data_IF_599558540423
#
_entry.id   IF_599558540423
#
_cell.length_a   1.000
_cell.length_b   1.000
_cell.length_c   1.000
_cell.angle_alpha   90.00
_cell.angle_beta   90.00
_cell.angle_gamma   90.00
#
_symmetry.space_group_name_H-M   'P 1'
#
loop_
_entity.id
_entity.type
_entity.pdbx_description
1 polymer ?
#
# COMPACT_ATOMS: atom_id res chain seq x y z
N UNK A 1 -36.91 36.21 -2.07
CA UNK A 1 -37.01 36.87 -2.94
C UNK A 1 -38.23 36.75 -3.94
N UNK A 2 -39.08 35.81 -3.41
CA UNK A 2 -40.18 35.97 -3.98
C UNK A 2 -40.52 34.69 -5.34
N UNK A 3 -39.42 33.48 -5.12
CA UNK A 3 -39.28 32.65 -5.99
C UNK A 3 -40.17 31.40 -5.54
N UNK A 4 -41.15 30.28 -6.46
CA UNK A 4 -41.90 29.42 -6.24
C UNK A 4 -41.24 28.27 -5.72
N UNK A 5 -41.16 27.83 -4.59
CA UNK A 5 -41.05 26.54 -4.24
C UNK A 5 -40.45 25.54 -5.60
N UNK A 6 -39.05 24.73 -5.35
CA UNK A 6 -38.80 24.06 -6.42
C UNK A 6 -37.54 25.01 -7.53
N UNK A 7 -37.59 25.37 -6.97
CA UNK A 7 -36.77 26.64 -7.76
C UNK A 7 -35.51 26.77 -7.79
N UNK A 8 -34.85 26.40 -8.82
CA UNK A 8 -33.35 26.30 -8.77
C UNK A 8 -32.60 27.55 -8.48
N UNK A 9 -31.33 27.23 -7.87
CA UNK A 9 -30.06 28.13 -6.60
C UNK A 9 -30.18 28.79 -7.59
N UNK A 10 -29.76 30.31 -6.67
CA UNK A 10 -29.62 31.65 -7.42
C UNK A 10 -28.57 32.29 -6.72
N UNK A 11 -27.82 33.29 -6.43
CA UNK A 11 -26.99 34.25 -5.79
C UNK A 11 -27.42 34.79 -4.66
N UNK A 12 -29.18 34.70 -4.18
CA UNK A 12 -29.27 35.36 -3.23
C UNK A 12 -30.39 34.13 -3.23
N UNK A 13 -30.30 32.88 -3.03
CA UNK A 13 -31.41 31.73 -3.04
C UNK A 13 -30.17 30.52 -3.12
N UNK A 14 -30.46 29.65 -1.86
CA UNK A 14 -29.76 28.11 -1.49
C UNK A 14 -30.72 27.16 -2.89
N UNK A 15 -29.64 26.30 -3.42
CA UNK A 15 -29.84 25.28 -3.99
C UNK A 15 -31.23 24.46 -3.02
N UNK A 16 -30.92 24.19 -2.31
CA UNK A 16 -31.52 23.47 -1.43
C UNK A 16 -32.64 24.44 -0.22
N UNK A 17 -33.53 24.32 -0.02
CA UNK A 17 -33.96 25.33 0.70
C UNK A 17 -34.66 24.35 1.91
N UNK A 18 -34.89 24.46 3.07
CA UNK A 18 -35.60 23.40 4.06
C UNK A 18 -37.02 24.06 4.88
N UNK A 19 -37.70 23.94 4.59
CA UNK A 19 -38.90 24.55 5.16
C UNK A 19 -39.73 23.70 6.43
N UNK A 20 -40.53 24.33 7.43
CA UNK A 20 -41.35 23.43 8.22
C UNK A 20 -43.29 24.10 8.31
N UNK A 21 -43.90 23.33 8.12
CA UNK A 21 -45.54 23.86 8.37
C UNK A 21 -46.24 22.56 8.50
N UNK A 22 -47.42 22.81 9.05
CA UNK A 22 -48.30 21.36 9.42
C UNK A 22 -48.68 21.10 7.95
N UNK A 23 -48.37 19.72 8.06
CA UNK A 23 -48.58 19.05 6.43
C UNK A 23 -50.17 18.10 6.84
N UNK A 24 -50.11 17.35 7.63
CA UNK A 24 -51.32 16.13 7.93
C UNK A 24 -51.43 16.08 9.38
N UNK A 25 -50.65 16.56 10.34
CA UNK A 25 -50.65 16.37 11.93
C UNK A 25 -49.52 15.49 12.54
N UNK A 26 -50.03 14.96 13.33
CA UNK A 26 -48.85 13.60 14.10
C UNK A 26 -48.97 12.62 13.52
N UNK A 27 -48.22 11.99 12.68
CA UNK A 27 -48.12 11.01 12.11
C UNK A 27 -48.68 11.02 10.21
N UNK A 28 -48.12 10.15 10.02
CA UNK A 28 -49.24 9.97 8.40
C UNK A 28 -47.39 10.51 7.55
N UNK A 29 -47.36 11.71 7.15
CA UNK A 29 -46.55 12.21 5.97
C UNK A 29 -45.91 13.25 7.10
N UNK A 30 -44.70 12.71 7.08
CA UNK A 30 -43.57 12.99 8.17
C UNK A 30 -42.58 14.60 7.23
N UNK A 31 -42.17 13.91 5.84
CA UNK A 31 -41.68 14.98 5.60
C UNK A 31 -41.96 15.14 3.68
N UNK A 32 -41.02 15.85 3.05
CA UNK A 32 -41.16 15.43 1.59
C UNK A 32 -39.63 16.14 0.84
N UNK A 33 -39.52 15.83 -0.24
CA UNK A 33 -38.11 16.51 -0.48
C UNK A 33 -38.53 16.74 -2.16
N UNK A 34 -38.41 17.68 -2.66
CA UNK A 34 -38.31 17.52 -4.37
C UNK A 34 -36.88 16.90 -4.68
N UNK A 35 -36.61 15.82 -5.90
CA UNK A 35 -35.45 15.58 -7.04
C UNK A 35 -34.68 16.67 -6.88
N UNK A 36 -33.68 16.43 -7.26
CA UNK A 36 -32.73 17.66 -7.98
C UNK A 36 -33.08 18.29 -9.24
N UNK A 37 -33.82 18.02 -9.95
CA UNK A 37 -34.46 18.35 -11.32
C UNK A 37 -35.61 19.62 -11.12
N UNK A 38 -35.92 19.43 -9.26
CA UNK A 38 -37.01 20.72 -9.04
C UNK A 38 -36.49 21.04 -7.79
N UNK A 39 -35.31 21.73 -7.86
CA UNK A 39 -34.86 22.41 -7.18
C UNK A 39 -34.23 21.40 -5.76
N UNK A 40 -34.18 20.19 -4.92
CA UNK A 40 -34.40 19.99 -4.24
C UNK A 40 -34.65 19.92 -2.62
N UNK A 41 -35.35 21.32 -3.14
CA UNK A 41 -36.15 21.80 -1.81
C UNK A 41 -36.94 20.67 -0.54
N UNK A 42 -36.82 20.69 0.53
CA UNK A 42 -37.27 19.98 1.60
C UNK A 42 -38.90 20.76 2.18
N UNK A 43 -39.38 19.75 2.33
CA UNK A 43 -40.65 20.48 3.69
C UNK A 43 -40.71 19.09 4.94
N UNK A 44 -40.79 19.86 5.87
CA UNK A 44 -41.36 19.09 7.07
C UNK A 44 -42.46 19.09 7.51
N UNK A 45 -43.04 17.76 8.05
CA UNK A 45 -44.17 18.20 9.08
C UNK A 45 -44.17 19.24 10.31
N UNK A 46 -44.51 20.21 10.13
CA UNK A 46 -44.43 20.82 12.20
C UNK A 46 -45.18 19.70 12.87
N UNK A 47 -46.63 19.01 12.80
CA UNK A 47 -46.60 18.69 13.56
C UNK A 47 -46.65 17.13 14.48
N UNK A 48 -45.41 16.75 13.89
CA UNK A 48 -44.90 15.66 14.26
C UNK A 48 -43.91 15.33 15.85
N UNK A 49 -43.60 14.53 16.47
CA UNK A 49 -43.10 14.53 17.32
C UNK A 49 -41.57 14.49 16.99
N UNK A 50 -40.46 15.22 16.68
CA UNK A 50 -38.91 15.37 16.56
C UNK A 50 -38.36 15.06 17.58
N UNK A 51 -38.55 15.19 18.77
CA UNK A 51 -37.78 14.81 20.06
C UNK A 51 -37.80 13.61 19.88
N UNK A 52 -38.51 12.74 19.34
CA UNK A 52 -38.69 11.45 19.64
C UNK A 52 -36.70 10.65 19.54
N UNK A 53 -36.61 9.99 20.48
CA UNK A 53 -35.09 9.31 20.41
C UNK A 53 -34.25 10.48 20.95
N UNK A 54 -34.22 10.86 21.63
CA UNK A 54 -33.82 11.84 22.48
C UNK A 54 -32.45 11.19 23.52
N UNK A 55 -31.33 11.86 23.67
CA UNK A 55 -30.79 13.27 23.36
C UNK A 55 -30.34 12.94 21.72
N UNK A 56 -30.04 11.90 21.07
CA UNK A 56 -29.69 11.86 19.46
C UNK A 56 -30.52 12.03 18.93
N UNK A 57 -31.76 12.38 19.05
CA UNK A 57 -32.61 12.91 17.77
C UNK A 57 -32.74 11.87 16.82
N UNK A 58 -32.27 10.78 16.93
CA UNK A 58 -32.15 9.96 15.61
C UNK A 58 -33.49 9.66 14.82
N UNK A 59 -34.95 9.50 15.41
CA UNK A 59 -36.19 10.09 14.22
C UNK A 59 -35.52 11.05 13.53
N UNK A 60 -35.91 12.43 14.24
CA UNK A 60 -35.58 13.65 13.57
C UNK A 60 -34.35 13.29 12.18
N UNK A 61 -33.10 13.17 13.07
CA UNK A 61 -32.07 12.90 12.32
C UNK A 61 -32.17 12.04 10.65
N UNK A 62 -32.84 10.76 10.79
CA UNK A 62 -33.09 9.76 10.29
C UNK A 62 -33.99 10.66 9.11
N UNK A 63 -35.03 11.31 9.31
CA UNK A 63 -36.52 11.65 8.58
C UNK A 63 -35.66 13.21 7.59
N UNK A 64 -34.70 13.67 8.19
CA UNK A 64 -34.03 14.97 7.29
C UNK A 64 -33.34 14.26 6.42
N UNK A 65 -32.56 12.96 6.58
CA UNK A 65 -31.18 12.48 5.97
C UNK A 65 -32.08 12.05 4.81
N UNK A 66 -33.03 11.09 5.32
CA UNK A 66 -33.64 10.23 4.43
C UNK A 66 -34.17 11.19 3.17
N UNK A 67 -34.77 12.17 3.54
CA UNK A 67 -35.48 13.59 2.66
C UNK A 67 -34.41 14.16 1.98
N UNK A 68 -33.36 14.51 2.37
CA UNK A 68 -32.09 14.61 1.75
C UNK A 68 -31.78 13.60 0.74
N UNK A 69 -31.76 12.42 1.00
CA UNK A 69 -31.24 11.40 0.03
C UNK A 69 -32.22 11.62 -2.01
N UNK A 70 -33.56 11.89 -1.37
CA UNK A 70 -34.46 12.31 -2.01
C UNK A 70 -33.93 13.32 -3.51
N UNK A 71 -33.18 14.56 -2.83
CA UNK A 71 -32.51 15.59 -2.91
C UNK A 71 -31.46 15.62 -3.65
N UNK A 72 -31.14 14.08 -3.69
CA UNK A 72 -30.23 13.69 -4.09
C UNK A 72 -30.23 12.44 -5.31
N UNK A 73 -31.27 12.47 -5.82
CA UNK A 73 -32.17 12.02 -6.94
C UNK A 73 -32.30 10.23 -6.34
N UNK A 74 -32.25 10.18 -4.98
CA UNK A 74 -31.84 8.67 -4.71
C UNK A 74 -33.48 8.16 -4.27
N UNK A 75 -34.13 6.97 -5.18
CA UNK A 75 -35.46 6.16 -4.98
C UNK A 75 -35.74 5.56 -3.87
N UNK A 76 -36.86 5.57 -3.10
CA UNK A 76 -37.27 3.99 -2.07
C UNK A 76 -36.65 3.45 -2.75
N UNK A 77 -35.99 2.02 -1.38
CA UNK A 77 -35.87 1.13 -1.60
C UNK A 77 -36.16 0.22 -0.98
N UNK A 78 -36.70 -0.94 -1.23
CA UNK A 78 -37.35 -2.19 -0.60
C UNK A 78 -36.53 -3.56 -0.23
N UNK A 79 -37.40 -4.18 0.70
CA UNK A 79 -38.35 -4.51 1.00
C UNK A 79 -38.47 -3.00 2.68
N UNK A 80 -39.57 -3.03 3.14
CA UNK A 80 -39.72 -2.09 4.21
C UNK A 80 -39.68 -3.02 5.44
N UNK A 81 -38.29 -3.12 5.65
CA UNK A 81 -37.90 -3.93 7.10
C UNK A 81 -36.75 -3.41 8.09
N UNK A 82 -36.51 -2.21 8.28
CA UNK A 82 -35.64 -0.97 8.80
C UNK A 82 -34.22 -1.43 8.94
N UNK A 83 -33.75 -1.75 7.20
CA UNK A 83 -32.31 -2.10 7.15
C UNK A 83 -31.48 -1.10 6.32
N UNK A 84 -32.07 -0.05 5.37
CA UNK A 84 -31.88 0.94 4.83
C UNK A 84 -32.36 2.48 4.95
N UNK A 85 -31.40 3.80 4.53
CA UNK A 85 -32.24 4.46 4.93
C UNK A 85 -33.06 5.22 3.99
N UNK A 86 -32.86 4.70 3.18
CA UNK A 86 -34.33 5.15 2.00
C UNK A 86 -35.30 3.99 1.60
N UNK A 87 -35.40 3.56 2.86
CA UNK A 87 -36.65 2.72 2.53
C UNK A 87 -37.96 3.49 2.60
N UNK A 88 -39.55 3.16 2.52
CA UNK A 88 -40.24 4.36 2.32
C UNK A 88 -40.79 4.17 3.95
N UNK A 89 -40.47 3.77 4.71
CA UNK A 89 -41.11 4.38 5.80
C UNK A 89 -40.05 4.47 6.96
N UNK A 90 -39.98 5.35 7.89
CA UNK A 90 -39.15 6.13 8.26
C UNK A 90 -38.96 5.17 9.99
N UNK A 91 -37.25 5.22 10.25
CA UNK A 91 -36.96 4.50 11.13
C UNK A 91 -36.11 5.18 12.52
N UNK A 92 -35.43 4.48 13.49
CA UNK A 92 -34.64 5.08 14.51
C UNK A 92 -33.99 4.19 14.99
N UNK A 93 -33.65 2.60 14.17
CA UNK A 93 -32.92 1.21 14.64
C UNK A 93 -31.77 1.68 14.79
N UNK A 94 -31.24 2.37 13.54
CA UNK A 94 -30.02 2.96 13.18
C UNK A 94 -29.75 4.72 13.20
N UNK A 95 -28.82 4.83 13.06
CA UNK A 95 -28.41 6.80 12.52
C UNK A 95 -27.70 6.66 11.24
N UNK A 96 -28.84 7.34 10.46
CA UNK A 96 -27.68 7.74 9.24
C UNK A 96 -27.59 6.60 8.11
N UNK A 97 -26.80 6.88 7.18
CA UNK A 97 -27.08 6.11 5.81
C UNK A 97 -26.23 4.69 6.13
N UNK A 98 -26.74 3.76 5.26
CA UNK A 98 -26.71 2.16 5.14
C UNK A 98 -26.05 2.31 4.03
N UNK A 99 -25.54 0.91 3.84
CA UNK A 99 -24.78 0.71 3.35
C UNK A 99 -25.24 0.66 1.98
N UNK A 100 -26.33 0.43 1.32
CA UNK A 100 -27.53 0.72 -0.08
C UNK A 100 -27.14 2.59 -0.52
N UNK A 101 -27.22 2.78 0.89
CA UNK A 101 -27.34 4.45 1.10
C UNK A 101 -26.23 5.42 0.18
N UNK A 102 -24.97 4.77 0.99
CA UNK A 102 -23.84 4.93 0.18
C UNK A 102 -23.78 4.69 -0.89
N UNK A 103 -23.99 3.42 -1.50
CA UNK A 103 -23.92 2.91 -3.06
C UNK A 103 -24.70 4.13 -3.59
N UNK A 104 -25.62 4.36 -3.17
CA UNK A 104 -26.48 5.20 -4.28
C UNK A 104 -26.54 6.68 -4.55
N UNK A 105 -25.66 7.23 -3.37
CA UNK A 105 -24.81 8.43 -3.62
C UNK A 105 -23.79 8.41 -4.38
N UNK A 106 -22.86 7.18 -4.25
CA UNK A 106 -21.67 7.13 -4.92
C UNK A 106 -22.24 6.80 -6.80
N UNK A 107 -23.24 6.23 -6.96
CA UNK A 107 -23.63 5.94 -8.09
C UNK A 107 -24.38 7.22 -9.01
N UNK A 108 -24.58 7.98 -8.07
CA UNK A 108 -24.96 9.40 -8.60
C UNK A 108 -23.95 10.77 -9.07
N UNK A 109 -22.68 10.56 -7.38
CA UNK A 109 -21.95 11.63 -7.38
C UNK A 109 -20.38 11.44 -7.42
N UNK A 110 -20.35 10.65 -7.91
CA UNK A 110 -19.15 9.46 -7.63
C UNK A 110 -18.43 9.49 -5.80
N UNK A 111 -16.97 9.12 -5.84
CA UNK A 111 -17.00 9.06 -4.37
C UNK A 111 -16.34 10.15 -3.72
N UNK A 112 -15.40 10.66 -2.67
CA UNK A 112 -15.29 11.46 -1.95
C UNK A 112 -14.13 12.04 -2.19
N UNK A 113 -13.77 10.94 -3.21
CA UNK A 113 -11.84 12.22 -3.73
C UNK A 113 -12.08 11.94 -5.19
N UNK A 114 -13.50 12.33 -5.59
CA UNK A 114 -13.24 12.87 -7.08
C UNK A 114 -13.07 13.99 -7.14
N UNK A 115 -12.44 14.79 -8.21
CA UNK A 115 -11.97 13.93 -9.38
C UNK A 115 -10.59 13.23 -9.17
N UNK A 116 -10.35 12.00 -8.83
CA UNK A 116 -8.96 10.87 -9.00
C UNK A 116 -8.66 10.41 -10.30
N UNK A 117 -9.85 10.65 -11.06
CA UNK A 117 -9.55 9.33 -12.19
C UNK A 117 -8.80 9.61 -13.23
N UNK A 118 -7.72 9.86 -13.28
CA UNK A 118 -6.25 10.21 -13.69
C UNK A 118 -5.50 10.70 -12.56
N UNK A 119 -4.24 9.94 -13.04
CA UNK A 119 -2.93 10.35 -12.85
C UNK A 119 -2.64 11.82 -12.08
N UNK A 120 -2.70 12.72 -13.26
CA UNK A 120 -2.84 14.13 -13.40
C UNK A 120 -3.38 14.97 -11.69
N UNK A 121 -4.80 13.57 -12.06
CA UNK A 121 -5.81 14.24 -10.86
C UNK A 121 -5.65 13.14 -9.57
N UNK A 122 -4.16 12.62 -9.61
CA UNK A 122 -4.56 11.44 -8.06
C UNK A 122 -4.38 12.43 -7.13
N UNK A 123 -5.51 11.43 -5.82
CA UNK A 123 -5.72 12.29 -4.64
C UNK A 123 -4.50 11.76 -3.43
N UNK A 124 -3.56 13.33 -2.78
CA UNK A 124 -2.56 12.97 -2.26
C UNK A 124 -3.16 11.97 -0.70
N UNK A 125 -2.36 10.97 -0.67
CA UNK A 125 -2.53 10.68 0.47
C UNK A 125 -1.59 10.74 1.40
N UNK A 126 -2.06 11.23 2.90
CA UNK A 126 -1.23 11.57 4.29
C UNK A 126 -1.56 10.87 5.32
N UNK A 127 -0.40 10.27 6.41
CA UNK A 127 1.15 11.04 6.31
C UNK A 127 1.93 10.07 5.26
N UNK A 128 2.84 9.89 4.77
CA UNK A 128 3.60 9.26 4.19
C UNK A 128 3.88 7.53 5.00
N UNK A 129 3.96 6.77 4.26
CA UNK A 129 4.00 5.13 4.40
C UNK A 129 5.61 5.42 5.26
N UNK A 130 5.11 5.11 6.67
CA UNK A 130 5.96 4.42 7.89
C UNK A 130 6.23 3.32 7.56
N UNK A 131 7.54 2.78 8.06
CA UNK A 131 7.77 1.49 8.22
C UNK A 131 7.18 0.68 9.38
N UNK A 132 6.25 -0.53 9.02
CA UNK A 132 5.33 -1.01 10.38
C UNK A 132 3.86 -0.42 10.41
N UNK A 133 3.76 0.61 9.70
CA UNK A 133 2.24 1.35 9.62
C UNK A 133 1.57 1.16 8.33
N UNK A 134 0.34 0.96 8.73
CA UNK A 134 -0.62 0.97 7.51
C UNK A 134 -1.74 2.47 7.25
N UNK A 135 -1.88 2.67 6.17
CA UNK A 135 -2.32 3.96 5.27
C UNK A 135 -3.94 2.88 5.02
N UNK A 136 -4.62 3.36 5.62
CA UNK A 136 -6.29 2.85 5.02
C UNK A 136 -7.15 4.20 4.22
N UNK A 137 -6.86 3.60 2.67
CA UNK A 137 -7.72 4.92 1.46
C UNK A 137 -8.58 4.23 1.97
N UNK A 138 -10.45 4.73 1.94
CA UNK A 138 -11.80 4.48 2.06
C UNK A 138 -12.21 4.25 3.35
N UNK A 139 -11.00 4.70 4.90
CA UNK A 139 -11.75 4.79 5.48
C UNK A 139 -12.77 5.82 6.14
N UNK A 140 -14.02 5.53 6.92
CA UNK A 140 -15.34 6.41 7.25
C UNK A 140 -14.70 7.79 7.98
N UNK A 141 -15.22 8.63 8.22
CA UNK A 141 -14.94 9.99 8.69
C UNK A 141 -15.50 9.59 10.37
N UNK A 142 -14.31 9.72 11.34
CA UNK A 142 -14.67 9.55 12.52
C UNK A 142 -15.07 10.95 13.24
N UNK A 143 -16.41 9.82 14.27
CA UNK A 143 -17.27 10.54 14.86
C UNK A 143 -18.60 10.47 14.38
N UNK A 144 -18.75 10.43 13.07
CA UNK A 144 -20.22 9.82 12.58
C UNK A 144 -20.52 8.33 12.85
N UNK A 145 -21.29 7.97 12.68
CA UNK A 145 -21.99 6.37 12.84
C UNK A 145 -21.33 5.75 12.14
N UNK A 146 -20.48 4.63 12.12
CA UNK A 146 -19.81 3.90 11.33
C UNK A 146 -20.69 2.84 10.09
N UNK A 147 -21.11 2.80 9.08
CA UNK A 147 -22.02 2.27 8.35
C UNK A 147 -21.32 0.56 8.18
N UNK A 148 -21.55 -0.61 8.12
CA UNK A 148 -20.78 -1.86 8.06
C UNK A 148 -21.85 -2.29 7.53
N UNK A 149 -21.14 -3.48 5.94
CA UNK A 149 -19.79 -3.16 5.60
C UNK A 149 -20.19 -1.47 5.15
N UNK A 150 -19.20 -0.64 4.52
CA UNK A 150 -18.93 0.53 3.79
C UNK A 150 -17.84 1.20 3.74
N UNK A 151 -17.34 1.95 3.26
CA UNK A 151 -16.13 2.88 2.28
C UNK A 151 -16.83 3.95 1.76
N UNK A 152 -15.54 5.07 2.31
CA UNK A 152 -16.15 6.36 1.16
C UNK A 152 -15.17 6.42 -0.40
N UNK A 153 -14.98 5.42 -0.48
CA UNK A 153 -14.26 4.94 -1.56
C UNK A 153 -15.17 3.54 -2.50
N UNK A 154 -15.46 3.81 -4.25
CA UNK A 154 -16.13 3.32 -4.93
C UNK A 154 -15.76 3.83 -6.17
N UNK A 155 -15.78 2.31 -7.36
CA UNK A 155 -16.15 2.74 -8.54
C UNK A 155 -18.02 2.55 -8.99
N UNK A 156 -18.44 3.31 -9.56
CA UNK A 156 -19.47 3.76 -9.93
C UNK A 156 -20.14 2.47 -11.18
N UNK A 157 -19.01 1.83 -11.83
CA UNK A 157 -19.31 1.25 -12.90
C UNK A 157 -18.37 0.55 -13.43
N UNK A 158 -18.06 -0.93 -13.96
CA UNK A 158 -16.79 -1.02 -14.68
C UNK A 158 -15.91 -0.21 -15.92
N UNK A 159 -15.07 0.10 -15.55
CA UNK A 159 -13.99 0.84 -16.74
C UNK A 159 -13.74 2.07 -16.09
N UNK A 160 -14.36 2.71 -14.64
CA UNK A 160 -13.84 3.13 -13.73
C UNK A 160 -12.74 3.30 -13.35
N UNK A 161 -11.61 4.28 -13.01
CA UNK A 161 -10.30 4.20 -12.39
C UNK A 161 -9.95 5.19 -11.60
N UNK A 162 -9.26 5.14 -10.36
CA UNK A 162 -9.14 6.15 -8.93
C UNK A 162 -7.50 5.76 -8.86
N UNK A 163 -7.35 7.09 -8.77
CA UNK A 163 -5.76 7.42 -8.70
C UNK A 163 -4.99 8.01 -7.34
N UNK A 164 -4.07 7.05 -6.94
CA UNK A 164 -3.83 7.88 -5.12
C UNK A 164 -2.44 7.97 -5.40
N UNK A 165 -1.82 8.92 -5.19
CA UNK A 165 -0.73 9.29 -4.74
C UNK A 165 -0.12 9.66 -3.60
N UNK A 166 1.23 8.61 -2.85
CA UNK A 166 1.19 7.76 -1.74
C UNK A 166 2.93 8.64 -1.51
N UNK A 167 3.24 9.04 -0.32
CA UNK A 167 4.43 9.46 -0.27
C UNK A 167 5.13 8.05 0.27
N UNK A 168 6.33 7.91 0.10
CA UNK A 168 7.01 6.94 0.66
C UNK A 168 8.28 7.35 1.98
N UNK A 169 8.31 8.43 1.72
CA UNK A 169 9.30 8.97 2.54
C UNK A 169 10.75 9.11 1.65
N UNK A 170 11.55 9.99 2.79
CA UNK A 170 13.58 9.96 1.90
C UNK A 170 13.72 8.75 1.65
N UNK A 171 13.45 7.67 2.20
CA UNK A 171 14.10 6.63 1.61
C UNK A 171 13.13 5.43 0.80
N UNK A 172 13.72 4.49 0.27
CA UNK A 172 13.28 3.15 -0.46
C UNK A 172 12.27 2.43 0.95
N UNK A 173 10.91 2.01 0.21
CA UNK A 173 10.22 1.21 1.52
C UNK A 173 9.71 0.06 0.59
N UNK A 174 9.34 -0.69 1.57
CA UNK A 174 8.59 -2.16 0.81
C UNK A 174 7.46 -2.40 1.46
N UNK A 175 6.45 -2.52 0.27
CA UNK A 175 4.97 -2.55 0.56
C UNK A 175 3.99 -3.65 0.79
N UNK A 176 2.94 -3.50 1.36
CA UNK A 176 2.16 -4.69 0.53
C UNK A 176 1.01 -3.46 0.08
N UNK A 177 0.53 -3.96 -1.10
CA UNK A 177 -0.97 -3.47 -1.08
C UNK A 177 -2.09 -4.14 -1.55
N UNK A 178 -3.09 -3.73 -0.56
CA UNK A 178 -4.53 -5.00 -0.71
C UNK A 178 -5.57 -3.64 -1.27
N UNK A 179 -6.11 -4.50 -2.37
CA UNK A 179 -7.38 -4.09 -2.53
C UNK A 179 -8.63 -4.58 -1.70
N UNK A 180 -9.30 -4.03 -0.92
CA UNK A 180 -10.33 -4.64 -0.03
C UNK A 180 -11.79 -4.82 -0.62
N UNK A 181 -12.14 -5.75 -1.13
CA UNK A 181 -13.85 -5.43 -1.98
C UNK A 181 -14.58 -5.33 -0.60
N UNK A 182 -15.71 -4.53 -0.60
CA UNK A 182 -16.51 -4.03 0.39
C UNK A 182 -18.14 -4.31 0.01
N UNK A 183 -18.90 -5.19 0.27
CA UNK A 183 -20.17 -5.62 0.19
C UNK A 183 -20.68 -6.54 1.02
N UNK A 184 -22.21 -6.87 0.68
CA UNK A 184 -22.77 -7.93 1.13
C UNK A 184 -24.08 -8.07 0.21
N UNK A 185 -24.80 -9.40 0.60
CA UNK A 185 -25.98 -9.34 -0.33
C UNK A 185 -27.23 -9.36 0.63
N UNK A 186 -28.01 -8.37 0.16
CA UNK A 186 -29.25 -8.14 0.97
C UNK A 186 -30.03 -7.96 -0.33
N UNK A 187 -31.23 -7.64 0.07
CA UNK A 187 -32.65 -7.42 -0.39
C UNK A 187 -32.37 -5.71 -1.11
N UNK A 188 -33.00 -5.33 -2.32
CA UNK A 188 -32.60 -4.39 -2.69
C UNK A 188 -34.03 -4.43 -3.95
N UNK A 189 -34.94 -3.60 -3.49
CA UNK A 189 -36.11 -3.73 -4.85
C UNK A 189 -36.79 -2.39 -5.04
N UNK A 190 -36.86 -2.08 -6.50
CA UNK A 190 -37.50 -0.67 -6.52
C UNK A 190 -39.00 -0.40 -5.84
N UNK A 191 -39.16 0.33 -4.95
CA UNK A 191 -40.68 0.92 -5.03
C UNK A 191 -41.76 0.39 -5.93
N UNK A 192 -42.83 0.24 -6.00
CA UNK A 192 -44.05 0.32 -6.87
C UNK A 192 -45.15 0.54 -6.57
N UNK A 193 -45.28 2.01 -7.18
CA UNK A 193 -46.33 3.26 -6.28
C UNK A 193 -46.00 2.88 -4.77
N UNK A 194 -47.03 2.91 -3.82
CA UNK A 194 -47.09 2.85 -2.63
C UNK A 194 -46.88 1.56 -1.91
N UNK A 195 -46.17 0.15 -2.69
CA UNK A 195 -46.31 -1.06 -2.10
C UNK A 195 -44.41 -1.05 -2.39
N UNK A 196 -44.51 -1.86 -1.24
CA UNK A 196 -42.77 -2.10 -0.80
C UNK A 196 -42.21 -3.41 -1.02
N UNK A 197 -42.43 -4.26 -2.23
CA UNK A 197 -42.21 -5.61 -2.21
C UNK A 197 -40.99 -5.99 -1.94
N UNK A 198 -40.31 -7.28 -1.32
CA UNK A 198 -39.66 -8.08 -1.06
C UNK A 198 -39.08 -8.97 -1.95
N UNK A 199 -37.82 -9.84 -2.11
CA UNK A 199 -37.81 -10.69 -2.89
C UNK A 199 -36.62 -10.62 -3.57
N UNK A 200 -36.20 -9.44 -4.35
CA UNK A 200 -35.28 -8.97 -5.45
C UNK A 200 -34.12 -8.70 -4.24
N UNK A 201 -33.08 -9.66 -4.32
CA UNK A 201 -31.35 -9.34 -3.92
C UNK A 201 -30.39 -9.40 -4.58
N UNK A 202 -29.65 -8.49 -4.19
CA UNK A 202 -28.49 -7.93 -5.07
C UNK A 202 -27.00 -8.66 -4.31
N UNK A 203 -26.17 -8.60 -4.48
CA UNK A 203 -24.87 -8.88 -3.92
C UNK A 203 -23.88 -7.76 -4.76
N UNK A 204 -23.77 -6.84 -3.20
CA UNK A 204 -23.01 -5.55 -3.44
C UNK A 204 -21.53 -5.70 -3.64
N UNK A 205 -20.90 -7.41 -3.41
CA UNK A 205 -19.33 -7.56 -2.65
C UNK A 205 -19.28 -7.90 -4.50
N UNK A 206 -20.08 -8.15 -5.59
CA UNK A 206 -19.90 -8.37 -6.84
C UNK A 206 -20.52 -7.74 -8.19
N UNK A 207 -20.16 -6.42 -8.08
CA UNK A 207 -20.34 -5.44 -8.79
C UNK A 207 -19.74 -5.23 -9.78
N UNK A 208 -18.27 -5.17 -9.37
CA UNK A 208 -17.15 -4.44 -10.69
C UNK A 208 -16.10 -5.78 -10.13
N UNK A 209 -15.66 -6.63 -11.38
CA UNK A 209 -14.62 -6.96 -11.12
C UNK A 209 -13.26 -5.91 -10.65
N UNK A 210 -12.33 -5.77 -10.05
CA UNK A 210 -11.46 -4.70 -9.40
C UNK A 210 -10.11 -5.11 -9.93
N UNK A 211 -8.95 -4.05 -10.12
CA UNK A 211 -7.51 -4.19 -9.73
C UNK A 211 -7.06 -3.45 -9.31
N UNK A 212 -6.03 -3.68 -8.83
CA UNK A 212 -5.00 -2.94 -8.17
C UNK A 212 -3.40 -2.77 -9.09
N UNK A 213 -3.65 -1.44 -9.01
CA UNK A 213 -1.60 -1.43 -9.93
C UNK A 213 -1.07 -0.03 -9.27
N UNK A 214 0.54 -0.35 -8.70
CA UNK A 214 1.21 0.48 -8.58
C UNK A 214 2.47 0.63 -9.66
N UNK A 215 2.53 2.28 -9.71
CA UNK A 215 2.99 2.74 -10.43
C UNK A 215 4.20 3.96 -9.99
N UNK A 216 4.87 4.53 -10.87
CA UNK A 216 6.37 4.79 -10.90
C UNK A 216 5.87 6.67 -10.38
N UNK A 217 5.80 7.19 -11.97
CA UNK A 217 5.79 8.46 -11.97
C UNK A 217 4.29 9.02 -12.28
N UNK A 218 4.51 10.35 -12.58
CA UNK A 218 3.05 11.22 -13.05
C UNK A 218 3.12 10.83 -13.99
N UNK A 219 3.37 10.18 -15.31
CA UNK A 219 3.58 9.59 -16.54
C UNK A 219 2.82 8.09 -16.40
N UNK A 220 2.74 7.83 -15.47
CA UNK A 220 1.88 6.26 -15.04
C UNK A 220 3.20 5.45 -15.41
N UNK A 221 4.55 5.58 -14.97
CA UNK A 221 5.57 5.25 -15.94
C UNK A 221 6.94 4.89 -14.65
N UNK A 222 7.26 3.78 -14.61
CA UNK A 222 7.06 2.65 -15.34
C UNK A 222 6.19 1.93 -14.30
N UNK A 223 5.07 0.87 -14.63
CA UNK A 223 4.49 -0.21 -13.96
C UNK A 223 5.56 -0.80 -13.11
N UNK A 224 5.09 -0.89 -11.69
CA UNK A 224 5.79 -1.65 -11.04
C UNK A 224 5.43 -3.29 -10.72
N UNK A 225 3.71 -2.94 -10.25
CA UNK A 225 3.07 -4.12 -10.37
C UNK A 225 1.69 -4.08 -10.93
N UNK A 226 0.90 -4.94 -11.44
CA UNK A 226 -0.40 -4.97 -11.80
C UNK A 226 -0.94 -6.50 -11.13
N UNK A 227 -2.12 -6.29 -10.44
CA UNK A 227 -2.79 -7.27 -9.93
C UNK A 227 -4.21 -7.65 -9.66
N UNK A 228 -4.90 -8.21 -10.76
CA UNK A 228 -6.45 -7.97 -11.48
C UNK A 228 -6.64 -9.62 -11.40
N UNK A 229 -5.93 -10.75 -11.46
CA UNK A 229 -6.68 -11.97 -11.02
C UNK A 229 -7.75 -12.56 -10.45
N UNK A 230 -8.17 -12.17 -9.77
CA UNK A 230 -8.96 -12.71 -8.71
C UNK A 230 -10.96 -12.36 -8.51
N UNK A 231 -10.93 -11.81 -9.97
CA UNK A 231 -12.27 -11.92 -10.46
C UNK A 231 -13.45 -11.16 -9.56
N UNK A 232 -14.52 -11.19 -9.87
CA UNK A 232 -15.42 -10.55 -9.21
C UNK A 232 -15.53 -10.89 -7.34
N UNK A 233 -15.67 -9.80 -6.70
CA UNK A 233 -15.58 -9.84 -5.65
C UNK A 233 -14.21 -10.58 -4.72
N UNK A 234 -13.45 -10.68 -5.41
CA UNK A 234 -12.22 -11.06 -4.96
C UNK A 234 -10.93 -10.02 -4.23
N UNK A 235 -10.62 -9.74 -3.13
CA UNK A 235 -9.33 -8.77 -2.91
C UNK A 235 -8.03 -8.79 -4.10
N UNK A 236 -7.43 -8.09 -4.12
CA UNK A 236 -6.37 -8.41 -5.09
C UNK A 236 -5.16 -7.78 -3.98
N UNK A 237 -4.13 -8.30 -3.94
CA UNK A 237 -3.10 -7.80 -3.56
C UNK A 237 -1.42 -8.03 -4.07
N UNK A 238 -0.70 -7.42 -3.83
CA UNK A 238 0.61 -7.04 -4.21
C UNK A 238 1.56 -7.26 -2.78
N UNK A 239 2.43 -7.83 -2.70
CA UNK A 239 3.21 -8.32 -1.55
C UNK A 239 4.48 -7.82 -1.89
N UNK A 240 5.29 -7.38 -1.22
CA UNK A 240 6.72 -6.95 -0.70
C UNK A 240 7.18 -6.39 -1.88
N UNK A 241 6.23 -5.43 -2.31
CA UNK A 241 6.53 -4.29 -3.81
C UNK A 241 7.88 -3.53 -2.92
N UNK A 242 8.60 -3.29 -3.41
CA UNK A 242 9.44 -2.07 -3.21
C UNK A 242 9.21 -1.01 -3.95
N UNK A 243 9.16 0.36 -3.81
CA UNK A 243 8.79 1.65 -4.15
C UNK A 243 9.99 2.54 -3.99
N UNK A 244 10.55 3.30 -4.50
CA UNK A 244 11.69 4.05 -4.68
C UNK A 244 10.83 5.12 -3.91
N UNK A 245 12.43 6.01 -2.72
CA UNK A 245 11.63 7.06 -2.50
C UNK A 245 11.06 8.38 -3.28
N UNK A 246 10.11 8.91 -2.07
CA UNK A 246 9.67 10.09 -2.93
C UNK A 246 8.25 9.26 -3.59
N UNK A 247 7.69 10.24 -4.45
CA UNK A 247 5.72 9.76 -4.31
C UNK A 247 6.10 7.83 -5.48
N UNK A 248 5.15 7.29 -5.34
CA UNK A 248 4.53 6.71 -6.13
C UNK A 248 3.26 6.82 -6.54
N UNK A 249 2.51 6.17 -7.36
CA UNK A 249 0.68 6.01 -7.63
C UNK A 249 0.41 4.78 -7.29
N UNK A 250 -0.81 4.65 -6.88
CA UNK A 250 -1.70 3.19 -6.64
C UNK A 250 -2.74 3.59 -7.73
N UNK A 251 -3.09 2.49 -8.81
CA UNK A 251 -4.52 3.02 -9.54
C UNK A 251 -4.95 1.58 -8.71
N UNK A 252 -6.68 2.11 -8.83
CA UNK A 252 -7.54 0.90 -8.38
C UNK A 252 -8.42 0.86 -9.63
N UNK A 253 -9.18 -0.08 -10.29
CA UNK A 253 -9.58 -0.16 -11.10
C UNK A 253 -10.97 -0.83 -12.13
N UNK A 254 -11.73 -0.58 -12.20
CA UNK A 254 -12.78 -1.69 -13.23
C UNK A 254 -12.32 -2.41 -14.41
N UNK A 255 -12.49 -3.48 -14.32
CA UNK A 255 -12.46 -4.49 -15.69
C UNK A 255 -13.54 -5.04 -16.14
N UNK A 256 -14.25 -5.04 -15.53
CA UNK A 256 -15.88 -6.29 -16.09
C UNK A 256 -16.80 -6.03 -14.58
N UNK A 257 -17.94 -6.24 -15.00
CA UNK A 257 -19.06 -6.67 -13.86
C UNK A 257 -20.08 -6.61 -14.61
N UNK A 258 -21.17 -5.98 -13.51
CA UNK A 258 -22.46 -5.10 -14.14
C UNK A 258 -22.38 -3.73 -13.83
N UNK A 259 -23.21 -3.15 -14.74
CA UNK A 259 -23.13 -1.61 -14.85
C UNK A 259 -24.69 -1.71 -13.82
N UNK A 260 -24.85 -2.72 -13.20
CA UNK A 260 -26.21 -2.26 -12.52
C UNK A 260 -25.65 -1.68 -10.77
N UNK A 261 -24.55 -1.37 -10.70
CA UNK A 261 -24.44 -0.28 -9.03
C UNK A 261 -23.21 -0.45 -9.25
N UNK A 262 -22.57 0.31 -7.47
CA UNK A 262 -21.38 0.83 -7.40
C UNK A 262 -20.50 -0.54 -6.86
N UNK A 263 -19.85 -0.73 -6.87
CA UNK A 263 -18.50 -1.58 -6.04
C UNK A 263 -17.63 -0.80 -5.09
N UNK A 264 -18.27 -0.72 -3.51
CA UNK A 264 -17.15 0.19 -2.45
C UNK A 264 -16.08 -0.72 -2.78
N UNK A 265 -14.61 -0.35 -1.97
CA UNK A 265 -13.52 -1.04 -1.95
C UNK A 265 -12.59 -0.04 -0.93
N UNK A 266 -11.49 -0.68 -0.21
CA UNK A 266 -10.73 0.03 0.30
C UNK A 266 -9.11 -0.26 -0.30
N UNK A 267 -8.28 0.71 0.13
CA UNK A 267 -6.68 0.68 -0.15
C UNK A 267 -6.24 0.11 0.99
N UNK A 268 -5.52 -0.82 1.18
CA UNK A 268 -4.21 -0.59 2.31
C UNK A 268 -3.26 -0.55 1.88
N UNK A 269 -2.44 0.66 2.09
CA UNK A 269 -1.12 0.50 2.15
C UNK A 269 -0.25 0.11 3.48
N UNK A 270 0.60 -0.98 3.42
CA UNK A 270 0.84 -1.41 4.68
C UNK A 270 2.80 -1.44 4.48
N UNK A 271 3.61 -0.15 5.32
CA UNK A 271 4.99 -0.11 4.85
C UNK A 271 5.38 -1.50 5.89
N UNK A 272 6.16 -2.39 5.43
CA UNK A 272 6.89 -3.84 5.63
C UNK A 272 8.42 -3.33 6.69
N UNK A 273 8.49 -3.66 7.68
CA UNK A 273 9.65 -3.85 8.07
C UNK A 273 10.48 -4.58 7.56
N UNK A 274 12.22 -4.76 6.73
CA UNK A 274 13.27 -5.15 6.25
C UNK A 274 14.23 -5.33 7.37
N UNK A 275 14.92 -6.50 7.01
CA UNK A 275 15.96 -7.07 7.65
C UNK A 275 17.12 -6.28 6.59
N UNK A 276 18.00 -6.06 7.42
CA UNK A 276 18.97 -4.87 6.82
C UNK A 276 19.81 -5.58 5.61
N UNK A 277 20.37 -4.64 4.72
CA UNK A 277 20.88 -5.41 3.58
C UNK A 277 22.63 -5.68 4.58
N UNK A 278 23.31 -5.95 4.33
CA UNK A 278 24.51 -6.49 4.82
C UNK A 278 25.66 -6.51 3.90
N UNK A 279 27.14 -6.58 4.37
CA UNK A 279 28.09 -6.79 3.60
C UNK A 279 29.22 -7.50 4.90
N UNK A 280 29.94 -8.51 4.48
CA UNK A 280 30.60 -9.15 6.08
C UNK A 280 32.07 -7.96 5.47
N UNK A 281 32.24 -8.08 6.97
CA UNK A 281 33.97 -6.94 7.00
C UNK A 281 34.73 -7.84 8.00
N UNK A 282 36.19 -7.70 7.08
CA UNK A 282 37.19 -8.95 7.73
C UNK A 282 36.74 -10.27 7.93
N UNK A 283 35.56 -10.74 7.76
CA UNK A 283 35.19 -11.73 8.47
C UNK A 283 35.71 -13.29 7.09
N UNK A 284 35.65 -12.63 5.68
CA UNK A 284 36.75 -13.92 5.09
C UNK A 284 37.36 -13.66 4.22
N UNK A 285 38.69 -14.44 3.82
CA UNK A 285 39.80 -14.15 3.40
C UNK A 285 39.54 -14.22 1.83
N UNK A 286 38.65 -14.79 1.57
CA UNK A 286 38.61 -15.04 -0.18
C UNK A 286 37.40 -14.01 -0.62
N UNK A 287 36.55 -13.67 0.26
CA UNK A 287 35.05 -13.15 -0.08
C UNK A 287 34.82 -11.85 0.57
N UNK A 288 34.11 -10.58 -0.12
CA UNK A 288 32.89 -9.85 0.56
C UNK A 288 31.41 -11.04 0.23
N UNK A 289 30.72 -11.32 1.66
CA UNK A 289 29.72 -11.65 1.49
C UNK A 289 28.16 -11.13 1.62
N UNK A 290 27.51 -10.84 0.85
CA UNK A 290 26.46 -9.63 0.92
C UNK A 290 25.26 -10.87 1.12
N UNK A 291 24.32 -9.86 2.33
CA UNK A 291 23.40 -10.64 2.40
C UNK A 291 21.90 -9.47 2.29
N UNK A 292 20.84 -9.63 1.88
CA UNK A 292 19.68 -9.23 1.77
C UNK A 292 18.36 -10.03 2.22
N UNK A 293 16.79 -9.50 2.48
CA UNK A 293 16.02 -10.15 2.82
C UNK A 293 15.26 -10.69 1.27
N UNK A 294 14.48 -12.12 1.82
CA UNK A 294 14.16 -12.68 0.98
C UNK A 294 13.53 -11.82 0.21
N UNK A 295 13.06 -11.20 -1.17
CA UNK A 295 11.72 -10.64 -2.02
C UNK A 295 11.48 -11.79 -2.67
N UNK A 296 9.69 -12.59 -2.17
CA UNK A 296 8.91 -13.68 -2.83
C UNK A 296 9.08 -13.46 -4.72
N UNK A 297 8.84 -11.59 -4.66
CA UNK A 297 8.46 -10.68 -6.13
C UNK A 297 10.02 -11.16 -7.18
N UNK A 298 10.89 -11.37 -6.01
CA UNK A 298 12.39 -10.52 -6.96
C UNK A 298 12.56 -11.77 -8.13
N UNK A 299 12.89 -11.27 -9.70
CA UNK A 299 13.36 -11.70 -10.68
C UNK A 299 14.97 -11.74 -10.45
N UNK A 300 15.61 -10.58 -10.32
CA UNK A 300 17.19 -10.13 -10.16
C UNK A 300 17.45 -9.19 -9.67
N UNK A 301 18.53 -9.42 -9.23
CA UNK A 301 19.01 -8.55 -8.06
C UNK A 301 20.80 -8.01 -9.11
N UNK A 302 20.83 -6.67 -8.67
CA UNK A 302 22.37 -6.27 -9.92
C UNK A 302 22.85 -5.58 -8.14
N UNK A 303 24.14 -6.26 -8.66
CA UNK A 303 24.50 -5.75 -7.25
C UNK A 303 26.17 -5.13 -8.14
N UNK A 304 26.41 -3.84 -7.26
CA UNK A 304 27.20 -2.87 -7.08
C UNK A 304 28.02 -2.42 -6.29
N UNK A 305 29.42 -2.41 -6.68
CA UNK A 305 30.42 -2.23 -6.06
C UNK A 305 31.03 -0.72 -6.24
N UNK A 306 32.23 0.14 -5.20
CA UNK A 306 32.50 1.60 -5.09
C UNK A 306 33.59 1.37 -4.22
N UNK A 307 34.23 2.72 -4.80
CA UNK A 307 35.53 3.03 -3.72
C UNK A 307 35.07 3.76 -2.64
N UNK A 308 33.98 4.42 -2.73
CA UNK A 308 33.30 6.03 -2.42
C UNK A 308 31.42 5.39 -1.76
N UNK A 309 30.85 6.53 -1.43
CA UNK A 309 29.38 6.16 -1.00
C UNK A 309 28.52 6.26 -1.66
N UNK A 310 29.07 6.90 -2.94
CA UNK A 310 28.38 7.72 -4.18
C UNK A 310 27.50 5.98 -5.15
N UNK A 311 26.77 6.10 -5.21
CA UNK A 311 26.52 5.11 -5.92
C UNK A 311 26.47 5.48 -7.14
N UNK A 312 26.63 6.98 -7.58
CA UNK A 312 26.81 7.08 -9.15
C UNK A 312 28.24 7.30 -9.73
N UNK A 313 28.99 6.24 -8.49
CA UNK A 313 30.72 6.01 -9.45
C UNK A 313 30.38 5.00 -9.12
N UNK A 314 29.43 4.06 -8.32
CA UNK A 314 29.73 2.59 -8.39
C UNK A 314 29.57 1.62 -9.62
N UNK A 315 30.34 0.71 -9.71
CA UNK A 315 30.41 0.01 -10.79
C UNK A 315 29.37 -1.30 -10.41
N UNK A 316 28.85 -2.43 -11.69
CA UNK A 316 27.88 -3.53 -11.41
C UNK A 316 28.66 -4.52 -11.46
N UNK A 317 29.03 -5.14 -10.84
CA UNK A 317 30.06 -6.29 -10.66
C UNK A 317 28.86 -7.38 -10.75
N UNK A 318 27.58 -7.49 -10.74
CA UNK A 318 27.14 -9.12 -10.78
C UNK A 318 26.06 -8.88 -10.84
N UNK A 319 24.90 -9.88 -11.71
CA UNK A 319 23.54 -9.75 -11.53
C UNK A 319 22.93 -11.31 -11.21
N UNK A 320 22.64 -11.15 -10.27
CA UNK A 320 22.12 -12.69 -9.80
C UNK A 320 20.24 -12.97 -10.30
N UNK A 321 19.93 -13.88 -10.95
CA UNK A 321 18.53 -14.10 -11.33
C UNK A 321 17.76 -15.01 -10.09
N UNK A 322 16.49 -14.61 -10.10
CA UNK A 322 15.85 -15.59 -9.42
C UNK A 322 16.25 -15.01 -7.65
N UNK A 323 15.35 -16.23 -7.00
CA UNK A 323 14.89 -15.71 -5.87
C UNK A 323 16.22 -16.21 -4.72
N UNK A 324 17.41 -15.63 -5.08
CA UNK A 324 18.54 -15.65 -4.16
C UNK A 324 18.10 -14.04 -3.12
N UNK A 325 19.03 -14.57 -2.03
CA UNK A 325 19.56 -13.40 -0.76
C UNK A 325 20.73 -13.23 -0.49
N UNK A 326 21.53 -13.61 -1.09
CA UNK A 326 23.27 -13.51 -0.63
C UNK A 326 23.67 -13.47 -2.24
N UNK A 327 25.11 -12.62 -2.28
CA UNK A 327 26.13 -12.82 -3.06
C UNK A 327 27.37 -12.75 -2.41
N UNK A 328 28.77 -13.42 -3.16
CA UNK A 328 29.63 -13.57 -2.84
C UNK A 328 31.06 -12.63 -3.55
N UNK A 329 31.40 -11.74 -3.12
CA UNK A 329 32.30 -10.63 -3.80
C UNK A 329 33.73 -11.01 -3.99
N UNK A 330 33.94 -12.68 -4.58
CA UNK A 330 35.73 -12.86 -4.38
C UNK A 330 36.47 -12.25 -5.49
N UNK A 331 35.74 -10.92 -6.23
CA UNK A 331 36.92 -10.22 -6.83
C UNK A 331 37.20 -8.80 -6.09
N UNK A 332 36.37 -8.73 -4.97
CA UNK A 332 37.70 -7.34 -3.82
C UNK A 332 38.98 -7.79 -3.52
N UNK A 333 39.94 -6.56 -3.81
CA UNK A 333 41.02 -6.61 -2.96
C UNK A 333 40.87 -6.63 -1.60
N UNK A 334 41.76 -7.82 -0.98
CA UNK A 334 41.59 -7.93 0.12
C UNK A 334 42.46 -6.99 1.01
N UNK A 335 41.86 -6.55 2.46
CA UNK A 335 41.88 -5.35 3.23
C UNK A 335 41.53 -4.03 2.84
N UNK A 336 40.88 -3.72 1.00
CA UNK A 336 40.55 -2.83 0.94
C UNK A 336 38.89 -2.72 1.28
N UNK A 337 38.42 -0.94 1.58
CA UNK A 337 37.33 -0.75 1.94
C UNK A 337 35.94 -0.56 0.38
N UNK A 338 35.54 -1.66 0.23
CA UNK A 338 34.41 -0.77 -0.90
C UNK A 338 32.72 -0.98 -0.13
N UNK A 339 32.07 -0.20 -0.93
CA UNK A 339 31.05 0.27 -0.28
C UNK A 339 29.92 -0.94 -1.42
N UNK A 340 28.83 -1.48 -1.11
CA UNK A 340 27.90 -2.04 -1.95
C UNK A 340 26.85 -1.68 -2.15
N UNK A 341 26.06 -1.57 -3.02
CA UNK A 341 24.47 -1.46 -3.32
C UNK A 341 23.95 -2.75 -3.96
N UNK A 342 22.62 -2.51 -4.09
CA UNK A 342 21.62 -2.99 -4.82
C UNK A 342 20.26 -2.78 -4.89
N UNK A 343 20.38 -2.96 -6.21
CA UNK A 343 18.70 -2.87 -6.94
C UNK A 343 18.30 -3.74 -7.23
N UNK A 344 16.85 -4.10 -7.20
CA UNK A 344 16.23 -5.42 -7.62
C UNK A 344 14.85 -4.80 -8.33
N UNK A 345 14.98 -5.75 -9.50
CA UNK A 345 13.66 -5.88 -10.07
C UNK A 345 12.38 -6.77 -9.67
N UNK A 346 11.36 -6.92 -9.89
CA UNK A 346 10.30 -7.43 -9.44
C UNK A 346 9.25 -7.21 -10.14
N UNK A 347 8.22 -8.85 -9.68
CA UNK A 347 7.63 -9.69 -10.54
C UNK A 347 7.33 -9.73 -12.09
N UNK A 348 8.10 -8.63 -13.02
CA UNK A 348 8.34 -9.22 -14.35
C UNK A 348 9.59 -8.74 -14.99
N UNK A 349 9.59 -9.30 -15.94
CA UNK A 349 11.15 -8.87 -16.06
C UNK A 349 11.02 -7.78 -16.69
N UNK A 350 9.77 -6.84 -17.49
CA UNK A 350 9.85 -5.44 -17.61
C UNK A 350 9.58 -4.56 -16.71
N UNK A 351 9.23 -5.17 -15.93
CA UNK A 351 9.60 -3.65 -14.59
C UNK A 351 11.01 -3.21 -14.54
N UNK A 352 11.09 -2.06 -13.78
CA UNK A 352 12.45 -0.88 -13.56
C UNK A 352 12.98 -2.25 -12.41
N UNK A 353 14.34 -2.19 -12.88
CA UNK A 353 15.44 -2.38 -11.69
C UNK A 353 15.30 -0.64 -10.51
N UNK A 354 15.01 -1.49 -9.23
CA UNK A 354 14.74 -0.06 -8.04
C UNK A 354 16.17 -0.20 -7.12
N UNK A 355 16.73 1.01 -6.57
CA UNK A 355 17.44 0.62 -5.86
C UNK A 355 16.77 0.39 -4.35
N UNK A 356 17.69 -0.49 -3.83
CA UNK A 356 16.75 -1.15 -2.87
C UNK A 356 17.89 -0.51 -1.51
N UNK A 357 19.00 -0.55 -1.37
CA UNK A 357 19.61 -0.40 0.02
C UNK A 357 21.33 -0.35 -0.66
N UNK A 358 22.04 0.63 -0.01
CA UNK A 358 23.37 0.73 -0.09
C UNK A 358 22.94 2.32 0.17
N UNK A 359 24.83 2.96 0.90
CA UNK A 359 26.12 2.50 0.50
C UNK A 359 26.04 1.16 2.20
N UNK A 360 26.38 0.20 1.55
CA UNK A 360 26.75 -0.78 3.05
C UNK A 360 27.96 -1.04 2.56
N UNK A 361 29.06 -0.69 3.35
CA UNK A 361 30.57 -1.01 4.05
C UNK A 361 30.93 -2.49 3.84
N UNK A 362 31.85 -2.85 2.70
CA UNK A 362 32.28 -4.82 3.33
C UNK A 362 33.60 -4.48 2.76
N UNK A 363 34.39 -5.61 3.60
CA UNK A 363 35.71 -5.14 3.59
C UNK A 363 35.91 -7.03 3.50
N UNK A 364 36.85 -7.08 2.19
CA UNK A 364 37.60 -9.25 2.52
C UNK A 364 38.65 -8.84 3.67
N UNK A 365 38.97 -9.91 4.30
CA UNK A 365 39.93 -9.90 5.19
C UNK A 365 41.20 -10.06 4.59
N UNK A 366 42.10 -8.90 4.81
CA UNK A 366 43.35 -9.58 4.34
C UNK A 366 43.62 -10.73 4.38
N UNK A 367 44.13 -11.31 3.40
CA UNK A 367 44.87 -12.88 3.76
C UNK A 367 46.29 -12.48 4.76
N UNK A 368 45.95 -13.22 5.46
CA UNK A 368 47.19 -13.43 7.02
C UNK A 368 48.25 -13.68 6.00
N UNK A 369 49.32 -12.75 5.74
CA UNK A 369 50.51 -13.12 4.94
C UNK A 369 51.57 -13.52 5.69
N UNK A 370 51.39 -15.25 5.67
CA UNK A 370 51.42 -15.88 6.47
C UNK A 370 53.39 -16.08 6.38
N UNK A 371 53.80 -15.34 5.33
CA UNK A 371 54.69 -15.11 4.71
C UNK A 371 55.59 -13.80 5.43
N UNK A 372 54.77 -12.75 6.25
CA UNK A 372 55.10 -11.59 7.31
C UNK A 372 54.29 -12.66 8.62
N UNK A 373 55.79 -12.84 8.86
CA UNK A 373 55.19 -13.66 10.39
C UNK A 373 55.77 -12.62 11.47
N UNK A 374 56.00 -11.43 11.28
CA UNK A 374 56.22 -10.56 12.45
C UNK A 374 55.47 -9.22 11.75
N UNK A 375 54.72 -9.42 11.14
CA UNK A 375 53.53 -8.30 10.71
C UNK A 375 54.04 -6.85 10.33
N UNK A 376 55.17 -6.84 10.14
CA UNK A 376 55.32 -5.52 9.92
C UNK A 376 55.28 -4.96 8.72
N UNK A 377 54.61 -5.86 7.75
CA UNK A 377 54.09 -5.80 5.98
C UNK A 377 54.61 -5.88 4.83
N UNK A 378 56.04 -6.31 5.24
CA UNK A 378 56.82 -6.90 4.05
C UNK A 378 57.36 -7.97 4.87
N UNK A 379 57.20 -9.15 3.63
CA UNK A 379 58.06 -10.45 3.56
C UNK A 379 59.51 -10.21 3.32
N UNK A 380 60.40 -10.25 4.29
CA UNK A 380 61.70 -10.36 4.41
C UNK A 380 62.57 -11.13 5.42
N UNK A 381 63.92 -11.05 5.73
CA UNK A 381 64.74 -11.68 6.29
C UNK A 381 64.22 -12.23 7.79
N UNK A 382 63.82 -11.06 7.95
CA UNK A 382 63.20 -11.07 9.63
C UNK A 382 62.10 -11.82 10.09
N UNK A 383 61.26 -12.07 8.65
CA UNK A 383 59.75 -12.73 9.20
C UNK A 383 60.87 -14.39 9.02
N UNK A 384 61.87 -14.85 7.85
CA UNK A 384 61.85 -16.51 8.30
C UNK A 384 62.98 -16.65 9.82
N UNK A 385 63.55 -15.10 10.32
CA UNK A 385 64.19 -15.45 11.51
C UNK A 385 63.29 -15.42 12.89
N UNK A 386 62.32 -14.87 12.84
CA UNK A 386 61.01 -14.99 13.55
C UNK A 386 60.44 -16.28 13.42
N UNK A 387 60.24 -16.64 12.50
CA UNK A 387 59.25 -18.32 11.81
C UNK A 387 59.88 -18.99 12.89
N UNK A 388 61.64 -19.05 12.40
CA UNK A 388 62.57 -20.19 12.74
C UNK A 388 63.21 -20.23 14.43
N UNK A 389 62.55 -18.84 15.03
CA UNK A 389 62.75 -18.80 16.50
C UNK A 389 61.47 -19.53 16.85
N UNK A 390 59.88 -18.96 16.58
CA UNK A 390 59.23 -20.14 17.00
C UNK A 390 58.92 -22.29 16.46
N UNK A 391 59.16 -21.95 15.50
CA UNK A 391 60.28 -23.14 15.08
C UNK A 391 60.81 -23.91 15.74
N UNK A 392 61.89 -23.55 16.00
CA UNK A 392 62.95 -24.08 17.45
C UNK A 392 62.38 -24.48 18.77
N UNK A 393 61.40 -23.45 19.13
CA UNK A 393 60.75 -23.56 20.46
C UNK A 393 59.43 -24.12 20.42
N UNK A 394 58.78 -24.77 19.32
CA UNK A 394 57.98 -25.67 19.73
C UNK A 394 56.60 -24.55 19.38
N UNK A 395 56.64 -23.23 19.01
CA UNK A 395 55.45 -22.42 19.24
C UNK A 395 54.44 -23.15 19.01
N UNK A 396 53.54 -23.08 19.53
CA UNK A 396 51.85 -23.66 18.62
C UNK A 396 51.44 -22.54 17.24
N UNK A 397 51.91 -20.91 17.25
CA UNK A 397 51.64 -20.69 15.66
C UNK A 397 52.61 -21.02 14.69
N UNK A 398 54.00 -21.95 14.91
CA UNK A 398 54.84 -22.25 13.83
C UNK A 398 54.15 -23.39 13.50
N UNK A 399 52.68 -24.39 14.36
CA UNK A 399 52.07 -25.65 13.34
C UNK A 399 51.16 -25.12 12.66
N UNK A 400 51.71 -25.31 11.43
CA UNK A 400 50.60 -24.14 10.10
C UNK A 400 49.97 -25.27 9.68
N UNK A 401 50.06 -26.45 9.64
CA UNK A 401 49.13 -27.66 8.89
C UNK A 401 48.18 -27.68 9.46
N UNK A 402 48.51 -27.68 10.99
CA UNK A 402 47.26 -27.90 12.34
C UNK A 402 47.43 -29.44 13.06
N UNK A 403 48.45 -30.04 12.73
CA UNK A 403 48.14 -31.19 12.97
C UNK A 403 48.84 -31.31 14.25
N UNK A 404 48.99 -30.49 15.33
CA UNK A 404 49.48 -30.58 16.64
C UNK A 404 50.98 -30.81 16.47
N UNK A 405 51.99 -30.72 15.65
CA UNK A 405 53.35 -30.79 15.89
C UNK A 405 53.95 -30.17 14.93
N UNK A 406 55.04 -29.14 15.22
CA UNK A 406 55.49 -28.61 14.58
C UNK A 406 56.79 -29.36 14.53
N UNK A 407 56.60 -29.77 12.74
CA UNK A 407 57.91 -30.34 12.16
C UNK A 407 58.03 -29.84 10.32
N UNK A 408 58.57 -30.53 9.96
CA UNK A 408 59.14 -30.46 8.52
C UNK A 408 58.13 -30.50 7.63
N UNK A 409 57.06 -30.15 7.70
CA UNK A 409 55.58 -30.21 6.93
C UNK A 409 55.07 -28.92 7.17
N UNK A 410 55.33 -28.45 8.39
CA UNK A 410 54.84 -26.77 8.70
C UNK A 410 56.47 -25.61 8.21
N UNK A 411 57.16 -26.26 7.88
CA UNK A 411 58.26 -25.58 7.24
C UNK A 411 58.21 -25.53 6.25
N UNK A 412 57.86 -26.37 5.14
CA UNK A 412 57.42 -26.45 4.04
C UNK A 412 56.39 -25.61 3.52
N UNK A 413 55.48 -25.47 4.56
CA UNK A 413 53.99 -24.47 4.36
C UNK A 413 54.66 -23.02 4.59
N UNK A 414 55.60 -22.68 5.54
CA UNK A 414 56.35 -21.51 5.51
C UNK A 414 56.22 -21.12 4.42
N UNK A 415 57.47 -21.91 3.52
CA UNK A 415 58.46 -21.76 2.84
C UNK A 415 57.49 -21.55 1.63
N UNK A 416 56.75 -21.81 1.35
CA UNK A 416 55.64 -21.63 0.23
C UNK A 416 54.98 -20.41 0.45
N UNK A 417 54.65 -20.12 1.73
CA UNK A 417 53.97 -18.51 1.95
C UNK A 417 54.90 -17.70 1.72
N UNK A 418 56.61 -17.31 2.22
CA UNK A 418 57.42 -16.87 2.29
C UNK A 418 57.83 -16.35 0.83
N UNK A 419 57.56 -17.49 -0.06
CA UNK A 419 57.51 -17.16 -1.73
C UNK A 419 56.71 -16.04 -2.21
N UNK A 420 55.35 -15.93 -1.60
CA UNK A 420 54.44 -15.73 -2.21
C UNK A 420 54.27 -14.20 -1.71
N UNK A 421 53.56 -13.11 -2.68
CA UNK A 421 53.47 -11.60 -2.69
C UNK A 421 52.32 -11.60 -1.08
N UNK A 422 52.71 -10.55 -0.31
CA UNK A 422 51.23 -9.89 0.04
C UNK A 422 51.14 -8.92 -0.67
#
# INVERSE_FOLDING_TARGET
DGAAWGSSGSSSRGDVRIGMHNIDGSGGILASNFFPSSGGDMVIDSGDFWASGAPSYTFFYNVIMHEHGHGLGISHVCPANSTKLMEPFATASFRGPQHDDLRAVMRNYNDSYFPNNSIATAEPISPAVGVGSTIVIGAQPAGEPTVAPGSIVGLAFPGQQDYFRVDAGASAKVVTLRLLIIGTTYESTAQSGSNCPGGGSINSAQMINMGIQALGNESGNPSYADQSSGGLGVNETITSLLVPPGNFFIRAYGQGGTDLGTQLFRVEVQGLSQPAFTASDDTFNDKVQLSWPFFNAAQNHRIFRGTTTTFAQATQIAQVTGLTASYNDTTAAAGAQYYYWIQTQQYTTSSPYKLWAGPEAGRRAAQPCLGDWNSDGVVDFNDFLDFLNDYNSGAPRADLNGDGVVDFNDFLEFLNAYNTPC
#
